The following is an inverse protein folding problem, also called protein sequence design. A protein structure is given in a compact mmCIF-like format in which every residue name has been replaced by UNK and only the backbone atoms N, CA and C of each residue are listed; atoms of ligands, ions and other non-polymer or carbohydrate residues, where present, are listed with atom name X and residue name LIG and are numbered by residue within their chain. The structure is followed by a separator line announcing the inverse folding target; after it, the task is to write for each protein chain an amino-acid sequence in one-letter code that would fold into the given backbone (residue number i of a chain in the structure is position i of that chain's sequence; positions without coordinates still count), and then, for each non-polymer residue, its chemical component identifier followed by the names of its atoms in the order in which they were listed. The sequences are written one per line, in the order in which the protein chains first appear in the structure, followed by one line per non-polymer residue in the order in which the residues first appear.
data_IF_350552940553
#
_entry.id   IF_350552940553
#
_cell.length_a   1.000
_cell.length_b   1.000
_cell.length_c   1.000
_cell.angle_alpha   90.00
_cell.angle_beta   90.00
_cell.angle_gamma   90.00
#
_symmetry.space_group_name_H-M   'P 1'
#
loop_
_entity.id
_entity.type
_entity.pdbx_description
1 polymer ?
#
# COMPACT_ATOMS: atom_id res chain seq x y z
N UNK A 1 -36.56 24.53 -65.91
CA UNK A 1 -36.89 24.09 -64.42
C UNK A 1 -35.35 23.26 -64.10
N UNK A 2 -34.88 24.10 -62.73
CA UNK A 2 -34.20 23.85 -62.52
C UNK A 2 -33.55 22.70 -61.39
N UNK A 3 -32.35 22.17 -61.63
CA UNK A 3 -31.90 20.94 -61.19
C UNK A 3 -31.77 21.03 -59.46
N UNK A 4 -31.59 20.43 -58.77
CA UNK A 4 -31.41 20.38 -57.47
C UNK A 4 -30.57 19.24 -57.36
N UNK A 5 -28.93 19.04 -57.05
CA UNK A 5 -28.64 17.84 -56.68
C UNK A 5 -28.08 18.41 -54.67
N UNK A 6 -28.84 17.32 -54.22
CA UNK A 6 -28.70 16.99 -52.99
C UNK A 6 -27.55 15.90 -52.61
N UNK A 7 -26.61 17.08 -52.34
CA UNK A 7 -25.26 16.09 -51.85
C UNK A 7 -25.69 15.91 -50.63
N UNK A 8 -25.23 14.29 -50.73
CA UNK A 8 -25.65 13.92 -49.41
C UNK A 8 -24.03 14.50 -48.31
N UNK A 9 -23.92 14.42 -47.49
CA UNK A 9 -22.43 14.29 -46.95
C UNK A 9 -22.33 13.31 -45.57
N UNK A 10 -22.07 12.60 -45.98
CA UNK A 10 -21.20 11.24 -44.85
C UNK A 10 -20.42 11.86 -43.89
N UNK A 11 -20.84 12.08 -43.04
CA UNK A 11 -19.72 12.26 -42.05
C UNK A 11 -19.17 10.78 -41.38
N UNK A 12 -18.42 10.07 -41.90
CA UNK A 12 -17.30 9.02 -41.29
C UNK A 12 -17.39 9.67 -40.00
N UNK A 13 -17.87 8.97 -38.76
CA UNK A 13 -17.56 9.50 -37.45
C UNK A 13 -16.27 8.11 -37.28
N UNK A 14 -14.69 8.83 -37.42
CA UNK A 14 -13.93 8.12 -37.03
C UNK A 14 -13.97 7.88 -35.86
N UNK A 15 -14.29 6.98 -35.55
CA UNK A 15 -14.17 6.02 -33.96
C UNK A 15 -12.18 6.47 -33.77
N UNK A 16 -11.76 7.03 -32.84
CA UNK A 16 -10.09 7.22 -32.65
C UNK A 16 -10.67 6.45 -31.71
N UNK A 17 -9.79 5.42 -31.36
CA UNK A 17 -9.52 5.03 -30.34
C UNK A 17 -8.86 5.69 -29.19
N UNK A 18 -9.77 6.02 -28.22
CA UNK A 18 -9.06 6.40 -26.57
C UNK A 18 -8.22 5.54 -26.24
N UNK A 19 -7.16 5.66 -26.61
CA UNK A 19 -5.89 5.22 -26.17
C UNK A 19 -6.19 5.55 -24.65
N UNK A 20 -6.56 4.94 -23.21
CA UNK A 20 -6.44 5.43 -22.12
C UNK A 20 -4.99 6.16 -21.58
N UNK A 21 -5.25 7.58 -21.52
CA UNK A 21 -4.20 8.42 -21.08
C UNK A 21 -3.78 8.38 -19.96
N UNK A 22 -2.80 6.87 -20.10
CA UNK A 22 -1.72 6.74 -18.69
C UNK A 22 -0.35 7.03 -19.57
N UNK A 23 0.71 7.78 -18.61
CA UNK A 23 1.43 8.13 -18.91
C UNK A 23 2.49 7.20 -19.21
N UNK A 24 3.25 7.46 -20.08
CA UNK A 24 4.24 6.47 -20.35
C UNK A 24 5.50 6.77 -19.74
N UNK A 25 5.94 7.53 -19.12
CA UNK A 25 7.13 8.08 -18.35
C UNK A 25 8.32 7.19 -18.14
N UNK A 26 9.76 6.92 -18.78
CA UNK A 26 10.16 5.90 -18.33
C UNK A 26 10.85 5.87 -17.22
N UNK A 27 10.98 4.88 -16.11
CA UNK A 27 11.91 4.65 -15.43
C UNK A 27 13.16 4.44 -15.44
N UNK A 28 14.10 5.69 -14.80
CA UNK A 28 15.30 5.90 -14.80
C UNK A 28 15.93 4.38 -14.62
N UNK A 29 17.07 4.24 -14.61
CA UNK A 29 18.22 3.34 -14.09
C UNK A 29 17.93 2.05 -14.18
N UNK A 30 16.61 1.77 -15.13
CA UNK A 30 16.29 0.13 -15.27
C UNK A 30 17.69 -0.65 -15.70
N UNK A 31 17.61 -1.97 -15.45
CA UNK A 31 18.61 -2.73 -15.40
C UNK A 31 18.18 -3.40 -16.92
N UNK A 32 18.66 -3.96 -17.68
CA UNK A 32 18.07 -4.72 -18.78
C UNK A 32 18.91 -6.30 -19.55
N UNK A 33 17.97 -6.62 -19.96
CA UNK A 33 18.53 -7.96 -20.52
C UNK A 33 18.93 -7.79 -22.06
N UNK A 34 20.07 -8.48 -22.49
CA UNK A 34 20.40 -8.63 -23.86
C UNK A 34 18.98 -8.43 -24.71
N UNK A 35 17.59 -8.88 -24.71
CA UNK A 35 16.78 -8.51 -25.44
C UNK A 35 15.84 -6.94 -24.96
N UNK A 36 16.60 -6.29 -24.49
CA UNK A 36 16.14 -4.90 -24.12
C UNK A 36 15.42 -4.79 -22.88
N UNK A 37 14.46 -5.98 -22.42
CA UNK A 37 13.50 -6.19 -21.37
C UNK A 37 14.31 -5.66 -19.92
N UNK A 38 12.96 -5.09 -19.53
CA UNK A 38 13.63 -4.85 -17.76
C UNK A 38 14.04 -6.54 -17.05
N UNK A 39 15.01 -6.39 -16.56
CA UNK A 39 16.03 -7.68 -15.60
C UNK A 39 15.86 -6.93 -14.10
N UNK A 40 14.44 -7.63 -13.82
CA UNK A 40 14.06 -7.04 -12.60
C UNK A 40 14.81 -7.96 -11.37
N UNK A 41 15.44 -8.86 -11.83
CA UNK A 41 16.78 -9.84 -10.77
C UNK A 41 17.89 -9.23 -10.85
N UNK A 42 17.84 -8.41 -11.50
CA UNK A 42 19.52 -7.43 -11.56
C UNK A 42 19.76 -7.22 -9.67
N UNK A 43 20.80 -6.89 -9.06
CA UNK A 43 21.30 -6.56 -7.76
C UNK A 43 20.21 -5.48 -7.35
N UNK A 44 20.52 -5.25 -6.57
CA UNK A 44 19.58 -3.90 -5.80
C UNK A 44 20.13 -2.68 -5.89
N UNK A 45 19.99 -1.55 -6.51
CA UNK A 45 20.45 -0.43 -6.12
C UNK A 45 20.98 -0.09 -5.17
N UNK A 46 22.02 0.95 -4.80
CA UNK A 46 22.86 1.55 -3.72
C UNK A 46 22.77 2.78 -3.70
N UNK A 47 21.89 2.90 -2.53
CA UNK A 47 22.39 4.68 -2.07
C UNK A 47 24.14 5.18 -1.73
N UNK A 48 24.33 6.50 -1.80
CA UNK A 48 25.45 7.30 -1.83
C UNK A 48 26.02 7.20 -0.43
N UNK A 49 25.63 5.91 0.44
CA UNK A 49 25.85 5.33 2.01
C UNK A 49 25.93 4.21 1.53
N UNK A 50 25.89 3.35 0.82
CA UNK A 50 26.14 1.96 0.33
C UNK A 50 25.42 0.94 1.18
N UNK A 51 24.13 1.38 1.33
CA UNK A 51 23.15 1.04 1.75
C UNK A 51 21.80 0.53 0.29
N UNK A 52 21.18 -0.22 0.79
CA UNK A 52 19.84 -0.26 -0.81
C UNK A 52 19.49 0.56 -0.97
N UNK A 53 18.99 1.37 -1.72
CA UNK A 53 18.49 2.46 -2.01
C UNK A 53 17.15 1.85 -2.46
N UNK A 54 15.85 1.99 -1.06
CA UNK A 54 14.38 1.79 -1.21
C UNK A 54 13.65 2.76 -2.29
N UNK A 55 13.99 3.50 -3.03
CA UNK A 55 13.88 4.18 -4.32
C UNK A 55 12.69 3.49 -5.28
N UNK A 56 11.61 4.01 -5.36
CA UNK A 56 10.75 3.39 -6.55
C UNK A 56 9.05 3.67 -6.50
N UNK A 57 8.47 3.22 -7.03
CA UNK A 57 7.51 3.06 -7.30
C UNK A 57 7.11 1.76 -7.17
N UNK A 58 6.37 1.27 -6.04
CA UNK A 58 5.91 -0.48 -5.79
C UNK A 58 4.37 -0.57 -5.67
N UNK A 59 3.77 -1.59 -6.41
CA UNK A 59 2.57 -2.30 -6.42
C UNK A 59 2.76 -3.67 -5.51
N UNK A 60 1.70 -4.02 -5.34
CA UNK A 60 1.23 -5.58 -4.70
C UNK A 60 1.82 -6.57 -5.51
N UNK A 61 2.69 -7.37 -5.30
CA UNK A 61 2.51 -8.56 -6.01
C UNK A 61 1.69 -9.15 -6.96
N UNK A 62 2.42 -9.20 -8.13
CA UNK A 62 1.30 -9.80 -9.42
C UNK A 62 1.66 -10.75 -9.72
N UNK A 63 -0.13 -11.92 -9.69
CA UNK A 63 -0.03 -13.49 -10.12
C UNK A 63 0.27 -14.16 -8.95
N UNK A 64 -0.75 -13.91 -8.06
CA UNK A 64 -0.82 -14.45 -6.74
C UNK A 64 -1.84 -15.58 -7.50
N UNK A 65 -1.78 -16.85 -7.53
CA UNK A 65 -2.94 -17.76 -7.65
C UNK A 65 -4.47 -17.26 -6.88
N UNK A 66 -5.56 -17.29 -7.78
CA UNK A 66 -6.78 -16.72 -7.34
C UNK A 66 -7.03 -17.93 -6.27
N UNK A 67 -7.76 -17.74 -5.32
CA UNK A 67 -8.80 -18.53 -4.73
C UNK A 67 -9.99 -19.32 -5.21
N UNK A 68 -10.24 -20.21 -5.17
CA UNK A 68 -10.99 -21.09 -5.66
C UNK A 68 -12.63 -19.80 -6.22
N UNK A 69 -12.71 -18.91 -5.09
CA UNK A 69 -13.52 -18.38 -5.71
C UNK A 69 -13.76 -17.00 -6.42
N UNK A 70 -12.51 -16.90 -6.92
CA UNK A 70 -11.94 -15.95 -7.89
C UNK A 70 -11.06 -15.14 -7.35
N UNK A 71 -11.15 -14.12 -8.79
CA UNK A 71 -9.96 -13.35 -8.58
C UNK A 71 -10.38 -11.87 -8.46
N UNK A 72 -9.99 -10.79 -7.48
CA UNK A 72 -10.47 -9.47 -7.38
C UNK A 72 -10.31 -8.73 -8.93
N UNK A 73 -10.54 -7.41 -9.32
CA UNK A 73 -10.63 -6.88 -10.75
C UNK A 73 -8.87 -6.14 -11.03
N UNK A 74 -8.58 -5.89 -9.16
CA UNK A 74 -7.39 -5.48 -9.20
C UNK A 74 -6.28 -6.63 -8.26
N UNK A 75 -5.03 -6.67 -8.50
CA UNK A 75 -3.76 -7.54 -7.61
C UNK A 75 -3.98 -6.91 -6.24
N UNK A 76 -4.74 -7.58 -5.93
CA UNK A 76 -4.84 -7.40 -4.19
C UNK A 76 -3.87 -8.33 -3.32
N UNK A 77 -3.11 -7.95 -2.45
CA UNK A 77 -2.68 -8.87 -1.71
C UNK A 77 -3.65 -9.48 -0.79
N UNK A 78 -3.50 -11.02 -0.30
CA UNK A 78 -4.84 -11.39 0.53
C UNK A 78 -4.78 -10.77 1.94
N UNK A 79 -3.51 -10.00 2.30
CA UNK A 79 -3.26 -9.77 3.35
C UNK A 79 -3.72 -8.09 3.47
N UNK A 80 -4.38 -7.66 2.61
CA UNK A 80 -5.11 -6.43 2.55
C UNK A 80 -6.91 -6.56 3.25
N UNK A 81 -7.25 -7.85 2.94
CA UNK A 81 -8.28 -8.06 3.24
C UNK A 81 -8.79 -8.89 4.43
N UNK A 82 -7.68 -9.83 5.03
CA UNK A 82 -6.90 -9.74 6.22
C UNK A 82 -5.60 -10.09 6.33
N UNK A 83 -4.83 -9.56 7.19
CA UNK A 83 -3.80 -9.43 7.36
C UNK A 83 -3.31 -10.56 7.97
N UNK A 84 -4.24 -11.36 8.54
CA UNK A 84 -4.00 -12.45 9.61
C UNK A 84 -4.06 -13.90 8.36
N UNK A 85 -4.04 -13.50 7.00
CA UNK A 85 -4.49 -14.90 6.28
C UNK A 85 -3.81 -16.07 5.99
N UNK A 86 -2.30 -15.55 6.65
CA UNK A 86 -1.01 -16.28 6.18
C UNK A 86 -0.31 -16.76 7.58
N UNK A 87 -0.82 -16.20 8.81
CA UNK A 87 -0.61 -17.05 10.25
C UNK A 87 -1.35 -17.69 10.99
N UNK A 88 -0.71 -18.74 11.07
CA UNK A 88 -1.14 -20.06 11.24
C UNK A 88 -2.47 -19.75 12.48
N UNK A 89 -3.80 -20.61 12.73
CA UNK A 89 -4.71 -20.02 13.48
C UNK A 89 -5.18 -18.18 13.54
N UNK A 90 -4.68 -18.05 12.42
CA UNK A 90 -5.09 -16.38 12.54
C UNK A 90 -4.55 -15.10 13.56
N UNK A 91 -5.20 -14.13 13.83
CA UNK A 91 -4.48 -13.53 14.50
C UNK A 91 -4.74 -13.69 16.01
N UNK A 92 -3.74 -13.40 16.91
CA UNK A 92 -3.73 -13.56 18.17
C UNK A 92 -4.83 -12.71 19.06
N UNK A 93 -5.98 -12.60 18.83
CA UNK A 93 -6.68 -11.30 19.76
C UNK A 93 -7.46 -11.84 21.02
N UNK A 94 -6.88 -10.67 21.82
CA UNK A 94 -7.84 -10.41 23.32
C UNK A 94 -9.52 -10.74 22.95
N UNK A 95 -10.51 -11.41 23.93
CA UNK A 95 -11.89 -11.57 23.53
C UNK A 95 -12.29 -10.40 23.29
N UNK A 96 -11.77 -9.32 23.02
CA UNK A 96 -12.98 -7.99 23.28
C UNK A 96 -12.40 -7.71 21.16
N UNK A 97 -11.29 -7.30 21.37
CA UNK A 97 -10.92 -7.37 19.77
C UNK A 97 -11.56 -8.37 18.78
N UNK A 98 -11.89 -9.55 19.14
CA UNK A 98 -12.05 -10.47 18.65
C UNK A 98 -13.84 -10.40 18.55
N UNK A 99 -14.31 -9.71 19.80
CA UNK A 99 -15.57 -9.38 19.66
C UNK A 99 -15.98 -8.10 18.47
N UNK A 100 -15.00 -7.48 18.46
CA UNK A 100 -15.28 -6.05 17.90
C UNK A 100 -14.72 -6.64 16.58
N UNK A 101 -13.87 -7.58 15.91
CA UNK A 101 -13.65 -7.77 14.44
C UNK A 101 -14.82 -8.42 14.21
N UNK A 102 -15.46 -9.49 14.83
CA UNK A 102 -16.59 -10.31 14.72
C UNK A 102 -17.78 -9.27 14.00
N UNK A 103 -18.07 -8.13 14.89
CA UNK A 103 -19.04 -7.40 14.71
C UNK A 103 -18.85 -6.32 13.10
N UNK A 104 -17.90 -6.14 13.53
CA UNK A 104 -17.15 -4.91 12.13
C UNK A 104 -17.90 -5.95 10.56
N UNK A 105 -16.96 -7.33 10.37
CA UNK A 105 -17.76 -8.07 9.54
C UNK A 105 -19.31 -8.34 9.66
N UNK A 106 -19.81 -8.43 10.93
CA UNK A 106 -21.15 -8.30 10.84
C UNK A 106 -21.92 -7.06 10.02
N UNK A 107 -21.33 -6.11 10.06
CA UNK A 107 -21.85 -4.90 9.66
C UNK A 107 -21.14 -4.35 8.88
N UNK A 108 -20.62 -5.49 7.31
CA UNK A 108 -20.41 -5.42 6.37
C UNK A 108 -19.11 -4.16 6.29
N UNK A 109 -18.42 -4.34 7.11
CA UNK A 109 -17.14 -3.73 7.55
C UNK A 109 -17.33 -1.68 7.03
N UNK A 110 -18.51 -1.48 7.56
CA UNK A 110 -19.23 -0.02 6.96
C UNK A 110 -18.39 1.18 7.04
N UNK A 111 -18.12 1.47 8.53
CA UNK A 111 -17.06 1.77 9.80
C UNK A 111 -15.82 1.88 9.34
N UNK A 112 -15.20 0.96 8.16
CA UNK A 112 -13.62 1.17 7.78
C UNK A 112 -13.16 2.90 7.91
N UNK A 113 -12.12 3.35 8.60
CA UNK A 113 -11.84 4.31 8.20
C UNK A 113 -11.58 5.14 6.75
N UNK A 114 -11.22 4.07 5.56
CA UNK A 114 -11.22 4.45 4.10
C UNK A 114 -12.06 4.33 3.71
N UNK A 115 -13.41 3.95 3.99
CA UNK A 115 -14.75 4.16 3.62
C UNK A 115 -15.36 5.52 4.04
N UNK A 116 -14.25 6.33 5.02
CA UNK A 116 -14.97 7.69 4.93
C UNK A 116 -13.85 9.12 4.65
N UNK A 117 -12.73 8.12 4.08
CA UNK A 117 -11.63 8.81 3.31
C UNK A 117 -10.64 9.36 4.47
N UNK A 118 -10.63 8.63 5.53
CA UNK A 118 -9.63 9.20 6.77
C UNK A 118 -7.91 8.01 6.13
N UNK A 119 -7.26 7.88 6.53
CA UNK A 119 -5.73 7.14 6.10
C UNK A 119 -6.13 5.94 6.50
N UNK A 120 -5.80 5.05 5.67
CA UNK A 120 -5.29 4.00 5.90
C UNK A 120 -4.06 3.68 7.27
N UNK A 121 -4.11 2.72 7.76
CA UNK A 121 -2.89 2.65 8.52
C UNK A 121 -1.67 2.63 8.10
N UNK A 122 -0.82 2.22 9.17
CA UNK A 122 0.77 1.70 8.16
C UNK A 122 0.41 0.61 7.84
N UNK A 123 0.18 -0.27 7.69
CA UNK A 123 -0.58 -2.07 7.78
C UNK A 123 -0.97 -1.82 6.00
N UNK A 124 -2.40 -1.46 6.57
CA UNK A 124 -2.80 -1.05 5.40
C UNK A 124 -2.15 -0.45 4.32
N UNK A 125 -1.56 0.65 4.24
CA UNK A 125 -0.81 1.05 3.31
C UNK A 125 0.35 0.46 2.79
N UNK A 126 0.49 -0.81 2.86
CA UNK A 126 2.00 -1.27 2.64
C UNK A 126 0.45 -2.91 2.23
N UNK A 127 -0.71 -3.07 2.23
CA UNK A 127 -1.26 -4.25 1.49
C UNK A 127 -2.52 -3.72 0.75
N UNK A 128 -2.69 -2.20 0.50
CA UNK A 128 -3.45 -2.16 -0.71
C UNK A 128 -3.01 -2.00 -2.30
N UNK A 129 -4.24 -2.22 -2.97
CA UNK A 129 -3.80 -2.47 -4.28
C UNK A 129 -2.82 -1.16 -4.87
N UNK A 130 -3.49 -0.15 -4.23
CA UNK A 130 -2.91 1.10 -5.04
C UNK A 130 -1.65 1.30 -4.62
N UNK A 131 -0.50 1.95 -5.37
CA UNK A 131 0.73 2.55 -5.47
C UNK A 131 1.03 3.10 -4.69
N UNK A 132 2.84 2.80 -4.05
CA UNK A 132 3.23 3.74 -3.21
C UNK A 132 4.71 4.26 -3.56
N UNK A 133 5.03 5.22 -4.04
CA UNK A 133 6.27 5.93 -4.30
C UNK A 133 7.50 6.21 -2.84
N UNK A 134 8.14 4.88 -2.98
CA UNK A 134 9.35 5.50 -2.11
C UNK A 134 10.20 6.73 -2.37
N UNK A 135 11.27 7.71 -1.67
CA UNK A 135 12.22 8.53 -1.72
C UNK A 135 12.64 8.43 -0.92
N UNK A 136 13.99 7.46 -0.98
CA UNK A 136 15.34 7.73 -0.37
C UNK A 136 15.98 8.90 -0.24
N UNK A 137 16.60 9.78 1.01
CA UNK A 137 17.77 10.66 0.86
C UNK A 137 18.31 10.80 2.23
N UNK A 138 19.51 11.32 2.14
CA UNK A 138 20.51 11.06 3.65
C UNK A 138 18.93 11.79 4.80
N UNK A 139 19.37 10.60 5.89
CA UNK A 139 18.28 10.89 6.99
C UNK A 139 17.19 10.65 6.96
N UNK A 140 16.19 10.53 5.90
CA UNK A 140 15.27 10.54 5.86
C UNK A 140 14.30 9.25 4.60
N UNK A 141 13.31 8.50 4.82
CA UNK A 141 12.59 8.02 3.92
C UNK A 141 10.92 8.42 3.67
N UNK A 142 10.85 9.13 2.30
CA UNK A 142 9.49 9.07 2.51
C UNK A 142 8.38 8.05 1.78
N UNK A 143 7.71 8.25 2.40
CA UNK A 143 6.76 7.36 1.39
C UNK A 143 5.50 7.52 0.96
N UNK A 144 4.96 7.93 -0.63
CA UNK A 144 4.12 8.96 -1.02
C UNK A 144 3.23 7.88 -0.97
N UNK A 145 1.39 7.58 -1.10
CA UNK A 145 0.81 7.03 -1.15
C UNK A 145 -0.56 8.14 -2.59
N UNK A 146 -0.75 6.67 -3.08
CA UNK A 146 -1.54 7.28 -4.34
C UNK A 146 -2.78 7.35 -3.29
N UNK A 147 -3.92 6.58 -2.71
CA UNK A 147 -4.48 7.34 -1.83
C UNK A 147 -4.31 8.21 -1.03
N UNK A 148 -5.19 9.41 -1.10
CA UNK A 148 -5.63 11.00 -0.84
C UNK A 148 -4.18 11.60 -0.93
N UNK A 149 -3.57 11.23 -1.51
CA UNK A 149 -2.35 11.58 -1.95
C UNK A 149 -1.18 11.63 -0.35
N UNK A 150 -1.54 11.30 0.49
CA UNK A 150 -1.07 10.79 1.86
C UNK A 150 0.37 10.34 1.83
N UNK A 151 1.25 11.15 2.89
CA UNK A 151 2.13 10.58 3.23
C UNK A 151 2.70 9.87 4.45
N UNK A 152 3.97 9.23 4.51
CA UNK A 152 4.70 8.76 5.51
C UNK A 152 5.98 9.06 5.58
N UNK A 153 6.74 9.67 6.45
CA UNK A 153 7.81 9.89 7.10
C UNK A 153 8.84 8.98 8.21
N UNK A 154 9.57 8.23 7.57
CA UNK A 154 10.80 7.29 8.12
C UNK A 154 11.80 8.18 8.71
N UNK A 155 12.86 8.58 9.87
CA UNK A 155 13.66 9.09 10.21
C UNK A 155 14.63 7.83 10.18
N UNK A 156 15.77 7.80 8.91
CA UNK A 156 17.05 6.70 9.28
C UNK A 156 17.93 6.94 9.40
N UNK A 157 18.35 7.98 9.95
CA UNK A 157 19.34 8.70 10.86
C UNK A 157 19.69 8.18 12.59
N UNK A 158 18.96 6.97 12.05
CA UNK A 158 19.20 6.53 14.10
C UNK A 158 18.46 7.26 15.07
N UNK A 159 18.14 8.54 15.05
CA UNK A 159 17.48 9.02 16.10
C UNK A 159 16.50 8.51 17.16
N UNK A 160 16.42 9.04 18.45
CA UNK A 160 15.53 8.07 19.55
C UNK A 160 13.86 8.03 19.31
N UNK A 161 13.00 7.40 19.76
CA UNK A 161 11.42 8.00 19.25
C UNK A 161 11.53 8.43 20.24
N UNK A 162 10.09 9.68 20.67
CA UNK A 162 9.86 10.45 21.17
C UNK A 162 8.86 9.65 22.68
N UNK A 163 9.20 9.67 23.68
CA UNK A 163 8.76 9.08 24.64
C UNK A 163 7.67 9.62 25.06
N UNK A 164 6.81 10.76 24.98
CA UNK A 164 5.77 11.07 25.22
C UNK A 164 4.75 11.76 23.41
N UNK A 165 5.05 10.72 22.88
CA UNK A 165 4.23 11.22 21.69
C UNK A 165 2.82 11.16 21.47
N UNK A 166 2.85 12.90 20.64
CA UNK A 166 0.94 12.89 20.58
C UNK A 166 0.31 12.21 19.49
N UNK A 167 -0.84 11.23 19.63
CA UNK A 167 -1.11 9.98 18.55
C UNK A 167 -1.61 10.93 17.61
N UNK A 168 -1.27 10.04 16.52
CA UNK A 168 -1.27 10.20 15.06
C UNK A 168 -1.50 8.82 14.72
N UNK A 169 -1.86 9.36 12.98
CA UNK A 169 -2.44 8.31 11.84
C UNK A 169 -1.03 7.26 11.48
N UNK A 170 0.12 8.17 11.29
CA UNK A 170 0.99 7.67 10.79
C UNK A 170 2.03 7.58 11.98
N UNK A 171 2.01 7.39 13.03
CA UNK A 171 2.81 7.73 13.91
C UNK A 171 4.11 8.22 13.87
N UNK A 172 5.22 7.96 14.63
CA UNK A 172 6.47 8.47 14.54
C UNK A 172 7.65 7.13 14.46
N UNK A 173 8.54 7.43 13.26
CA UNK A 173 9.09 6.71 12.67
C UNK A 173 10.43 5.98 12.50
N UNK A 174 11.51 5.77 13.67
CA UNK A 174 12.89 5.84 13.23
C UNK A 174 13.44 4.37 13.22
N UNK A 175 14.27 4.41 12.03
CA UNK A 175 14.96 3.91 11.14
C UNK A 175 16.12 3.32 11.73
N UNK A 176 17.38 1.47 11.50
CA UNK A 176 18.21 1.76 11.66
C UNK A 176 18.76 0.67 10.46
N UNK A 177 20.05 0.72 10.12
CA UNK A 177 20.39 -0.66 9.18
C UNK A 177 20.96 -1.75 9.93
N UNK A 178 20.54 -2.89 9.76
CA UNK A 178 21.17 -4.39 9.72
C UNK A 178 21.38 -4.71 8.62
N UNK A 179 22.72 -4.40 8.56
CA UNK A 179 23.43 -4.96 6.70
C UNK A 179 22.02 -4.45 6.10
N UNK A 180 21.69 -4.83 5.01
CA UNK A 180 21.09 -4.77 3.77
C UNK A 180 19.57 -4.79 3.97
N UNK A 181 19.22 -4.70 5.47
CA UNK A 181 17.79 -4.41 5.63
C UNK A 181 17.71 -3.23 7.10
N UNK A 182 16.74 -2.45 6.35
CA UNK A 182 16.46 -1.21 7.01
C UNK A 182 15.20 -1.42 8.15
N UNK A 183 15.19 -2.13 9.76
CA UNK A 183 14.77 -1.96 10.78
C UNK A 183 14.08 -1.09 11.08
N UNK A 184 12.48 -0.34 10.69
CA UNK A 184 11.90 0.82 11.80
C UNK A 184 10.85 0.09 12.70
N UNK A 185 11.46 1.29 13.83
CA UNK A 185 10.46 1.08 14.58
C UNK A 185 9.11 2.20 14.36
N UNK A 186 8.27 1.98 15.08
CA UNK A 186 7.47 3.01 15.06
C UNK A 186 6.44 3.02 16.32
N UNK A 187 5.68 3.94 16.70
CA UNK A 187 5.18 3.98 18.19
C UNK A 187 4.08 5.27 17.76
N UNK A 188 3.19 5.62 18.91
CA UNK A 188 2.35 6.91 18.61
C UNK A 188 1.46 6.86 17.86
N UNK A 189 0.68 5.64 17.76
CA UNK A 189 -0.41 5.90 16.75
C UNK A 189 -1.55 5.98 17.40
N UNK A 190 -2.63 7.33 16.45
CA UNK A 190 -3.95 7.40 17.44
C UNK A 190 -4.67 5.55 17.80
N UNK A 191 -5.66 5.58 18.52
CA UNK A 191 -6.19 4.42 18.99
C UNK A 191 -7.51 4.35 17.60
N UNK A 192 -8.53 3.46 17.68
CA UNK A 192 -9.30 3.10 16.32
C UNK A 192 -9.05 2.55 14.78
N UNK A 193 -7.58 2.30 14.71
CA UNK A 193 -6.82 2.08 13.73
C UNK A 193 -7.31 0.95 12.94
N UNK A 194 -7.84 0.71 12.00
CA UNK A 194 -7.50 -1.18 10.94
C UNK A 194 -6.37 -1.23 10.46
N UNK A 195 -6.23 -2.65 10.53
CA UNK A 195 -4.80 -3.21 9.98
C UNK A 195 -5.30 -3.71 8.63
N UNK A 196 -6.27 -4.27 8.38
CA UNK A 196 -6.94 -4.60 7.34
C UNK A 196 -8.42 -4.39 6.91
N UNK A 197 -9.18 -4.71 5.31
CA UNK A 197 -10.69 -4.03 5.37
C UNK A 197 -11.34 -4.89 6.02
N UNK A 198 -10.90 -6.58 6.69
CA UNK A 198 -11.61 -7.19 7.57
C UNK A 198 -11.86 -6.81 9.12
N UNK A 199 -11.17 -5.81 9.22
CA UNK A 199 -11.19 -4.76 10.71
C UNK A 199 -10.51 -5.30 11.85
N UNK A 200 -9.24 -5.68 11.66
CA UNK A 200 -8.47 -6.24 12.73
C UNK A 200 -8.20 -4.58 13.21
N UNK A 201 -8.27 -4.55 14.88
CA UNK A 201 -8.15 -3.30 15.57
C UNK A 201 -6.52 -2.96 16.13
N UNK A 202 -6.51 -1.93 15.98
CA UNK A 202 -4.99 -1.18 16.33
C UNK A 202 -5.36 -0.51 17.02
N UNK A 203 -4.63 -0.12 18.48
CA UNK A 203 -4.95 0.71 19.39
C UNK A 203 -3.62 1.79 19.74
N UNK A 204 -4.11 2.63 20.29
CA UNK A 204 -2.77 3.45 20.93
C UNK A 204 -1.06 2.59 21.93
N UNK A 205 -1.96 1.90 21.87
CA UNK A 205 -0.82 0.87 22.81
C UNK A 205 0.18 -0.09 21.70
N UNK A 206 -0.03 0.33 20.74
CA UNK A 206 0.48 -0.36 19.49
C UNK A 206 1.93 0.05 19.44
N UNK A 207 3.05 -1.19 19.45
CA UNK A 207 4.13 -0.61 18.56
C UNK A 207 4.53 -1.62 17.68
N UNK A 208 4.76 -1.21 16.77
CA UNK A 208 5.40 -1.38 15.22
C UNK A 208 6.77 -1.61 14.82
N UNK A 209 7.36 -3.07 14.15
CA UNK A 209 8.55 -2.87 13.92
C UNK A 209 8.33 -3.69 12.31
N UNK A 210 9.10 -2.75 11.14
CA UNK A 210 9.15 -3.04 9.87
C UNK A 210 10.85 -3.42 9.80
N UNK A 211 10.80 -4.62 8.71
CA UNK A 211 11.78 -4.73 8.60
C UNK A 211 11.93 -4.82 7.00
N UNK A 212 12.28 -3.92 6.15
CA UNK A 212 12.11 -3.25 4.60
C UNK A 212 13.82 -3.87 4.15
N UNK A 213 13.39 -4.99 3.13
CA UNK A 213 14.59 -5.66 2.53
C UNK A 213 14.32 -5.54 0.92
N UNK A 214 15.12 -5.09 -0.01
CA UNK A 214 15.41 -4.69 -1.82
C UNK A 214 16.14 -6.01 -1.80
N UNK A 215 15.74 -7.41 -1.97
CA UNK A 215 16.57 -8.13 -2.83
C UNK A 215 17.20 -8.63 -4.10
N UNK A 216 16.52 -7.86 -4.25
CA UNK A 216 17.05 -7.18 -6.37
C UNK A 216 16.45 -5.91 -6.80
N UNK A 217 16.21 -5.98 -7.80
CA UNK A 217 16.02 -4.38 -8.71
C UNK A 217 14.53 -4.49 -8.38
N UNK A 218 13.84 -5.20 -8.43
CA UNK A 218 12.67 -5.64 -8.68
C UNK A 218 11.27 -5.98 -7.34
N UNK A 219 12.05 -6.39 -6.02
CA UNK A 219 11.32 -6.77 -5.37
C UNK A 219 11.64 -6.10 -3.79
N UNK A 220 10.82 -5.82 -3.21
CA UNK A 220 10.92 -5.64 -1.76
C UNK A 220 10.19 -6.30 -1.12
N UNK A 221 10.62 -7.02 0.37
CA UNK A 221 9.96 -7.35 0.92
C UNK A 221 10.05 -6.61 2.35
N UNK A 222 8.94 -6.77 2.95
CA UNK A 222 8.68 -6.17 4.43
C UNK A 222 8.13 -7.04 5.10
N UNK A 223 8.47 -7.56 6.07
CA UNK A 223 8.28 -7.71 7.13
C UNK A 223 7.99 -7.23 8.54
N UNK A 224 6.48 -7.10 8.62
CA UNK A 224 5.93 -6.35 10.13
C UNK A 224 5.77 -7.34 11.17
N UNK A 225 5.74 -6.62 12.05
CA UNK A 225 5.69 -7.04 13.76
C UNK A 225 4.54 -5.86 14.05
N UNK A 226 3.28 -6.68 14.98
CA UNK A 226 2.65 -5.83 15.51
C UNK A 226 2.97 -6.47 16.83
N UNK A 227 3.13 -5.52 17.87
CA UNK A 227 2.59 -5.60 19.27
C UNK A 227 2.04 -4.81 19.95
N UNK A 228 0.55 -4.94 20.10
CA UNK A 228 -0.39 -4.14 21.04
C UNK A 228 -0.50 -5.55 21.73
N UNK A 229 -0.28 -5.00 23.36
CA UNK A 229 -1.21 -6.27 24.17
C UNK A 229 -2.54 -6.04 24.37
N UNK A 230 -2.81 -4.36 24.38
CA UNK A 230 -4.17 -4.15 24.44
C UNK A 230 -5.27 -4.83 23.55
N UNK A 231 -4.69 -4.87 22.07
CA UNK A 231 -5.69 -6.00 20.95
C UNK A 231 -5.37 -7.16 20.66
N UNK A 232 -4.12 -7.51 21.04
CA UNK A 232 -3.29 -8.77 21.10
C UNK A 232 -2.97 -10.06 22.15
N UNK A 233 -2.98 -11.15 22.48
CA UNK A 233 -2.41 -11.71 23.68
C UNK A 233 -0.81 -11.98 22.96
N UNK A 234 -0.13 -11.80 22.65
CA UNK A 234 0.76 -11.65 21.99
C UNK A 234 1.31 -10.90 21.09
N UNK A 235 2.70 -10.61 20.38
CA UNK A 235 2.95 -10.06 19.19
C UNK A 235 2.59 -10.65 18.18
N UNK A 236 2.72 -10.46 17.24
CA UNK A 236 2.33 -11.33 15.62
C UNK A 236 3.41 -10.63 14.25
N UNK A 237 3.66 -11.61 13.19
CA UNK A 237 4.34 -10.84 12.08
C UNK A 237 3.55 -11.48 10.95
N UNK A 238 3.67 -10.89 9.67
CA UNK A 238 3.26 -10.75 8.66
C UNK A 238 4.48 -10.85 7.98
N UNK A 239 4.63 -11.16 6.66
CA UNK A 239 5.29 -10.90 5.45
C UNK A 239 4.57 -10.14 4.38
N UNK A 240 5.18 -9.32 3.60
CA UNK A 240 4.49 -8.57 2.22
C UNK A 240 5.54 -8.35 1.43
N UNK A 241 5.25 -9.04 0.23
CA UNK A 241 6.01 -9.15 -1.05
C UNK A 241 5.67 -7.61 -2.15
N UNK A 242 6.41 -7.16 -2.37
CA UNK A 242 6.03 -5.61 -3.16
C UNK A 242 7.27 -5.95 -4.34
N UNK A 243 6.00 -5.44 -5.63
CA UNK A 243 7.30 -5.41 -7.12
C UNK A 243 7.48 -4.11 -7.51
N UNK A 244 8.41 -4.13 -8.36
CA UNK A 244 8.55 -2.01 -8.99
C UNK A 244 7.68 -1.83 -9.85
N UNK A 245 6.97 -1.04 -10.22
CA UNK A 245 6.30 -0.69 -10.84
C UNK A 245 6.89 0.28 -11.90
N UNK A 246 7.16 0.11 -13.30
CA UNK A 246 7.93 0.51 -13.93
C UNK A 246 7.22 1.43 -15.25
N UNK A 247 7.50 2.39 -15.99
CA UNK A 247 6.95 3.20 -17.06
C UNK A 247 5.50 4.36 -16.71
N UNK A 248 5.73 4.63 -15.56
CA UNK A 248 4.58 4.98 -15.12
C UNK A 248 4.77 6.37 -14.22
N UNK A 249 3.60 6.92 -13.31
CA UNK A 249 4.06 7.88 -12.31
C UNK A 249 2.90 7.50 -11.34
N UNK A 250 3.03 8.03 -10.03
CA UNK A 250 2.29 7.78 -8.89
C UNK A 250 1.27 9.33 -9.33
N UNK A 251 0.06 8.58 -9.46
CA UNK A 251 -0.83 9.61 -9.62
C UNK A 251 -1.80 9.23 -8.67
N UNK A 252 -2.37 10.65 -7.78
CA UNK A 252 -3.22 10.64 -6.87
C UNK A 252 -4.68 10.05 -6.83
N UNK A 253 -5.38 9.65 -6.39
CA UNK A 253 -6.56 8.91 -5.62
C UNK A 253 -7.30 9.45 -4.98
N UNK A 254 -7.75 10.38 -4.85
CA UNK A 254 -8.43 11.15 -3.92
C UNK A 254 -10.32 10.35 -3.31
N UNK A 255 -10.18 9.96 -2.47
CA UNK A 255 -11.08 8.89 -1.87
C UNK A 255 -12.66 9.73 -2.03
N UNK A 256 -12.57 11.18 -1.36
CA UNK A 256 -13.50 12.07 -1.79
C UNK A 256 -14.26 12.72 -2.79
N UNK A 257 -13.09 12.37 -3.95
CA UNK A 257 -13.81 12.44 -5.26
C UNK A 257 -15.14 11.55 -6.12
N UNK A 258 -16.01 12.25 -6.32
CA UNK A 258 -16.79 11.21 -6.77
C UNK A 258 -17.34 10.15 -6.20
N UNK A 259 -16.90 10.62 -5.24
CA UNK A 259 -18.21 9.32 -3.82
C UNK A 259 -19.82 9.26 -3.67
N UNK A 260 -19.52 7.96 -3.61
CA UNK A 260 -21.37 7.76 -4.12
C UNK A 260 -21.63 6.78 -3.05
N UNK A 261 -20.55 5.92 -2.60
CA UNK A 261 -20.46 4.36 -2.30
C UNK A 261 -21.18 3.92 -1.00
N UNK A 262 -20.31 5.41 -0.34
CA UNK A 262 -20.74 5.58 1.10
C UNK A 262 -22.25 5.64 1.53
N UNK A 263 -22.94 5.69 0.75
CA UNK A 263 -24.55 5.95 1.39
C UNK A 263 -25.03 4.27 0.74
N UNK A 264 -24.17 3.58 0.10
CA UNK A 264 -24.60 2.41 -0.63
C UNK A 264 -24.10 1.04 0.50
N UNK A 265 -22.78 1.25 1.17
CA UNK A 265 -22.43 0.87 2.11
C UNK A 265 -22.57 1.03 4.00
N UNK A 266 -24.26 0.10 3.56
CA UNK A 266 -25.11 -0.43 5.14
C UNK A 266 -24.54 -1.44 5.35
N UNK A 267 -24.67 -1.75 6.85
CA UNK A 267 -24.82 -2.82 7.50
C UNK A 267 -26.08 -3.74 7.69
N UNK A 268 -25.58 -4.89 8.21
CA UNK A 268 -26.72 -6.06 8.41
C UNK A 268 -27.78 -5.81 9.24
#
# INVERSE_FOLDING_TARGET
MRSGNRAVVMVAILCVPLGAQWVNYPTAGVPRLPNGRPNLSAPAPRAVDGHPDLSGLWGAEVNVPCPPDGCADLPLNRQFLDIGARIEGGLPFQPWAAAVHAQRSADNDKDAPSTHCLPYSNVEMHTTPLYRKIVQAPGILAILNEHDAFYRQIYIDGRPLPSDPQPSWRGYSSGQWDGDTLVVQTVGFRDGQWLDMGGSPMTDAAKMTERFRRSDFGHLEIEITVDDPKAYTKPWTTKLSQVIVLNTELLDYICAENEKDLPHLVGK
#
